data_IF_587293535378
#
_entry.id   IF_587293535378
#
_cell.length_a   1.000
_cell.length_b   1.000
_cell.length_c   1.000
_cell.angle_alpha   90.00
_cell.angle_beta   90.00
_cell.angle_gamma   90.00
#
_symmetry.space_group_name_H-M   'P 1'
#
loop_
_entity.id
_entity.type
_entity.pdbx_description
1 polymer ?
#
# COMPACT_ATOMS: atom_id res chain seq x y z
N UNK A 1 3.73 -3.67 41.58
CA UNK A 1 3.80 -3.00 40.56
C UNK A 1 4.93 -3.41 39.65
N UNK A 2 4.69 -3.08 38.43
CA UNK A 2 5.56 -3.09 37.35
C UNK A 2 6.21 -1.82 36.98
N UNK A 3 7.28 -1.44 36.33
CA UNK A 3 7.81 -0.57 35.57
C UNK A 3 8.53 -0.71 34.47
N UNK A 4 8.45 -0.03 33.53
CA UNK A 4 8.98 0.65 32.56
C UNK A 4 10.86 0.42 32.63
N UNK A 5 10.92 -0.82 31.93
CA UNK A 5 12.83 -0.92 31.78
C UNK A 5 13.22 0.06 30.07
N UNK A 6 14.13 0.95 30.45
CA UNK A 6 14.99 0.93 29.09
C UNK A 6 16.30 0.52 29.07
N UNK A 7 16.74 -0.08 27.91
CA UNK A 7 18.09 -0.48 28.28
C UNK A 7 18.84 -0.30 26.89
N UNK A 8 20.24 -0.41 27.10
CA UNK A 8 21.05 -0.07 25.84
C UNK A 8 20.92 -1.97 25.31
N UNK A 9 21.59 -1.59 23.95
CA UNK A 9 22.16 -2.61 22.80
C UNK A 9 22.66 -3.76 23.33
N UNK A 10 24.16 -3.68 25.09
CA UNK A 10 24.38 -4.76 25.62
C UNK A 10 23.67 -5.12 26.85
N UNK A 11 22.53 -4.52 26.75
CA UNK A 11 21.32 -5.03 27.93
C UNK A 11 21.99 -4.58 29.29
N UNK A 12 22.49 -3.64 29.24
CA UNK A 12 22.42 -2.47 30.66
C UNK A 12 21.33 -1.79 30.53
N UNK A 13 20.45 -1.51 31.79
CA UNK A 13 19.51 -0.41 32.66
C UNK A 13 20.15 0.77 32.28
N UNK A 14 19.31 1.92 31.29
CA UNK A 14 19.53 3.22 31.19
C UNK A 14 18.60 3.96 31.91
N UNK A 15 17.01 3.26 31.91
CA UNK A 15 16.18 4.01 33.13
C UNK A 15 15.21 2.85 33.50
N UNK A 16 14.77 3.09 34.61
CA UNK A 16 13.52 2.41 35.46
C UNK A 16 12.62 3.18 35.98
N UNK A 17 11.63 3.07 35.23
CA UNK A 17 10.30 4.30 35.83
C UNK A 17 9.48 3.39 36.13
N UNK A 18 8.50 3.09 37.41
CA UNK A 18 7.45 2.83 38.09
C UNK A 18 6.21 3.08 37.09
N UNK A 19 5.19 2.37 36.62
CA UNK A 19 3.49 2.23 36.51
C UNK A 19 3.19 2.89 37.18
N UNK A 20 2.15 4.11 36.06
CA UNK A 20 1.24 4.55 37.29
C UNK A 20 0.35 3.55 38.06
N UNK A 21 -0.34 3.97 39.20
CA UNK A 21 -1.22 3.40 40.31
C UNK A 21 -2.23 2.81 39.57
N UNK A 22 -2.36 1.08 40.03
CA UNK A 22 -3.60 0.96 38.98
C UNK A 22 -5.03 0.76 39.24
N UNK A 23 -5.63 0.62 38.41
CA UNK A 23 -7.02 1.22 38.67
C UNK A 23 -7.93 -0.69 38.73
N UNK A 24 -8.53 -0.22 39.94
CA UNK A 24 -9.41 -1.35 40.06
C UNK A 24 -8.40 -2.59 40.66
N UNK A 25 -7.21 -2.88 40.32
CA UNK A 25 -6.72 -3.86 40.89
C UNK A 25 -5.85 -3.87 42.34
N UNK A 26 -5.68 -4.65 43.06
CA UNK A 26 -5.15 -4.46 44.51
C UNK A 26 -3.54 -4.78 44.83
N UNK A 27 -3.16 -5.43 43.59
CA UNK A 27 -1.60 -6.26 43.94
C UNK A 27 -0.84 -6.17 41.82
N UNK A 28 -1.60 -5.87 40.69
CA UNK A 28 -0.76 -6.28 40.28
C UNK A 28 -0.86 -4.76 39.09
N UNK A 29 -0.41 -4.06 38.18
CA UNK A 29 0.09 -3.49 37.24
C UNK A 29 1.23 -3.91 36.31
N UNK A 30 1.01 -4.47 34.52
CA UNK A 30 1.85 -4.09 34.10
C UNK A 30 1.26 -3.98 32.39
N UNK A 31 2.33 -4.40 31.59
CA UNK A 31 2.02 -3.96 29.55
C UNK A 31 2.20 -5.40 29.64
N UNK A 32 1.55 -5.83 28.60
CA UNK A 32 1.31 -7.41 28.29
C UNK A 32 1.62 -6.89 26.52
N UNK A 33 1.14 -6.13 26.14
CA UNK A 33 1.39 -5.33 24.30
C UNK A 33 3.15 -5.33 24.11
N UNK A 34 3.49 -5.69 23.13
CA UNK A 34 4.70 -4.57 22.92
C UNK A 34 4.73 -3.29 22.97
N UNK A 35 5.56 -2.05 23.39
CA UNK A 35 5.60 -1.13 23.48
C UNK A 35 5.39 -0.58 22.05
N UNK A 36 4.87 0.72 21.51
CA UNK A 36 5.38 1.56 20.37
C UNK A 36 6.47 3.04 21.09
N UNK A 37 6.81 2.72 19.41
CA UNK A 37 7.39 4.47 20.03
C UNK A 37 6.84 5.19 18.35
N UNK A 38 6.52 6.53 18.98
CA UNK A 38 5.71 7.44 17.66
C UNK A 38 5.59 8.67 18.70
N UNK A 39 5.65 9.87 17.43
CA UNK A 39 5.66 11.03 17.76
C UNK A 39 4.60 11.77 17.68
N UNK A 40 3.44 11.58 18.95
CA UNK A 40 2.49 11.64 19.41
C UNK A 40 1.79 12.81 19.43
N UNK A 41 2.66 14.04 20.00
CA UNK A 41 2.41 15.52 19.95
C UNK A 41 2.90 16.80 19.79
N UNK A 42 3.64 15.88 18.84
CA UNK A 42 4.50 17.13 17.11
C UNK A 42 4.95 17.82 18.27
N UNK A 43 6.12 17.33 18.71
CA UNK A 43 7.64 18.06 19.14
C UNK A 43 8.25 17.28 18.14
N UNK A 44 10.05 17.47 18.82
CA UNK A 44 11.52 16.80 17.99
C UNK A 44 11.80 15.32 18.20
N UNK A 45 10.63 15.26 19.58
CA UNK A 45 11.20 14.28 20.57
C UNK A 45 9.93 12.95 19.70
N UNK A 46 10.37 11.73 20.67
CA UNK A 46 9.46 10.73 20.53
C UNK A 46 8.91 10.00 21.92
N UNK A 47 7.95 9.82 21.65
CA UNK A 47 7.08 8.91 22.70
C UNK A 47 6.97 7.81 23.16
N UNK A 48 7.19 6.86 23.95
CA UNK A 48 6.66 5.31 23.98
C UNK A 48 5.72 5.44 24.68
N UNK A 49 4.54 4.99 23.86
CA UNK A 49 3.72 4.27 24.21
C UNK A 49 3.64 2.79 24.57
N UNK A 50 2.17 2.74 25.71
CA UNK A 50 1.98 1.23 26.31
C UNK A 50 0.51 0.87 26.51
N UNK A 51 0.01 0.17 26.55
CA UNK A 51 -1.29 -0.37 27.28
C UNK A 51 -1.13 -1.49 28.41
N UNK A 52 -1.40 -0.81 29.45
CA UNK A 52 -1.48 -1.90 30.96
C UNK A 52 -2.30 -2.12 31.05
N UNK A 53 -2.17 -3.13 31.71
CA UNK A 53 -3.48 -3.90 32.35
C UNK A 53 -4.42 -3.20 33.21
N UNK A 54 -4.09 -2.32 34.34
CA UNK A 54 -5.26 -1.32 34.99
C UNK A 54 -4.92 -0.04 34.89
N UNK A 55 -4.00 0.27 34.56
CA UNK A 55 -4.07 1.87 34.04
C UNK A 55 -4.05 2.59 32.82
N UNK A 56 -4.88 1.83 31.77
CA UNK A 56 -4.97 2.44 30.73
C UNK A 56 -3.68 2.59 29.83
N UNK A 57 -3.74 3.55 28.69
CA UNK A 57 -2.64 3.88 27.78
C UNK A 57 -2.21 4.65 28.56
N UNK A 58 -0.36 4.33 28.68
CA UNK A 58 0.50 5.80 28.81
C UNK A 58 1.45 5.70 27.95
N UNK A 59 1.66 6.84 28.06
CA UNK A 59 2.90 7.43 27.55
C UNK A 59 3.78 8.37 28.17
N UNK A 60 5.18 7.79 27.29
CA UNK A 60 6.44 8.28 28.23
C UNK A 60 7.01 9.16 27.02
N UNK A 61 7.30 10.44 27.48
CA UNK A 61 8.21 11.44 26.55
C UNK A 61 9.85 10.50 26.82
N UNK A 62 10.89 10.98 25.42
CA UNK A 62 12.13 9.87 25.55
C UNK A 62 13.06 11.02 24.97
N UNK A 63 13.42 12.18 25.98
CA UNK A 63 13.71 13.24 25.49
C UNK A 63 15.32 12.66 24.84
N UNK A 64 16.10 13.93 23.83
CA UNK A 64 17.35 13.67 23.04
C UNK A 64 17.24 12.68 22.05
N UNK A 65 15.68 12.15 21.77
CA UNK A 65 15.46 11.37 20.62
C UNK A 65 14.97 12.38 19.27
N UNK A 66 14.97 13.41 19.38
CA UNK A 66 15.18 13.94 17.88
C UNK A 66 16.51 13.34 17.01
N UNK A 67 15.53 13.70 15.78
CA UNK A 67 16.19 12.83 14.53
C UNK A 67 16.70 11.43 14.80
N UNK A 68 16.54 10.66 15.74
CA UNK A 68 16.47 9.24 15.83
C UNK A 68 15.97 8.19 14.98
N UNK A 69 16.80 7.68 14.33
CA UNK A 69 16.21 6.36 13.82
C UNK A 69 15.56 5.64 14.72
N UNK A 70 14.50 5.22 14.34
CA UNK A 70 13.09 4.26 14.44
C UNK A 70 13.90 3.10 13.88
N UNK A 71 14.06 1.68 14.36
CA UNK A 71 14.29 0.76 13.68
C UNK A 71 13.36 -0.54 14.03
N UNK A 72 12.78 -0.31 14.73
CA UNK A 72 11.56 -0.85 15.46
C UNK A 72 10.85 -0.28 16.79
N UNK A 73 10.34 0.48 15.71
CA UNK A 73 8.76 1.28 16.67
C UNK A 73 8.09 0.51 16.82
N UNK A 74 7.23 -0.28 16.92
CA UNK A 74 6.18 -1.56 17.20
C UNK A 74 6.57 -3.16 17.40
N UNK A 75 5.19 -3.76 18.30
CA UNK A 75 5.47 -4.73 18.26
C UNK A 75 6.13 -5.78 16.82
N UNK A 76 7.18 -6.63 16.56
CA UNK A 76 7.29 -6.75 15.21
C UNK A 76 7.79 -5.62 14.18
N UNK A 77 8.23 -4.58 14.63
CA UNK A 77 8.87 -3.85 13.76
C UNK A 77 8.21 -2.63 12.82
N UNK A 78 6.61 -3.42 12.59
CA UNK A 78 5.79 -2.78 11.60
C UNK A 78 4.71 -3.18 11.67
N UNK A 79 3.35 -2.46 10.46
CA UNK A 79 2.10 -2.93 11.22
C UNK A 79 1.65 -4.61 10.52
N UNK A 80 2.56 -4.87 9.55
CA UNK A 80 2.52 -6.11 9.05
C UNK A 80 2.85 -7.41 10.56
N UNK A 81 3.26 -6.83 11.47
CA UNK A 81 4.58 -7.89 12.09
C UNK A 81 5.13 -9.20 11.62
N UNK A 82 6.09 -8.44 10.91
CA UNK A 82 6.70 -9.49 10.45
C UNK A 82 8.40 -9.79 10.72
N UNK A 83 9.15 -8.58 11.83
CA UNK A 83 10.01 -8.35 12.22
C UNK A 83 11.13 -7.96 11.40
N UNK A 84 10.65 -7.71 10.34
CA UNK A 84 11.51 -7.17 9.04
C UNK A 84 11.79 -5.67 8.76
N UNK A 85 12.41 -5.02 7.90
CA UNK A 85 12.93 -4.23 7.91
C UNK A 85 12.00 -4.13 6.46
N UNK A 86 10.37 -3.02 6.83
CA UNK A 86 9.56 -3.08 5.62
C UNK A 86 10.54 -1.96 4.22
N UNK A 87 10.75 -2.98 2.96
CA UNK A 87 10.85 -2.36 2.04
C UNK A 87 9.73 -1.64 0.86
N UNK A 88 9.83 -0.87 0.54
CA UNK A 88 8.56 -0.40 -0.39
C UNK A 88 8.37 -1.33 -1.68
N UNK A 89 7.16 -1.86 -2.23
CA UNK A 89 7.01 -3.03 -3.06
C UNK A 89 5.66 -2.74 -3.41
N UNK A 90 5.50 -2.99 -4.91
CA UNK A 90 4.29 -2.95 -5.60
C UNK A 90 4.47 -4.14 -6.46
N UNK A 91 4.28 -4.99 -5.51
CA UNK A 91 3.47 -6.39 -5.72
C UNK A 91 2.14 -7.02 -5.65
N UNK A 92 1.35 -5.88 -4.78
CA UNK A 92 -0.18 -6.02 -4.73
C UNK A 92 -0.67 -5.32 -5.66
N UNK A 93 0.19 -4.33 -6.26
CA UNK A 93 -0.52 -3.26 -7.48
C UNK A 93 -0.84 -4.30 -8.35
N UNK A 94 -2.29 -3.52 -8.88
CA UNK A 94 -3.06 -4.35 -10.18
C UNK A 94 -3.51 -3.14 -11.15
N UNK A 95 -4.03 -4.21 -12.31
CA UNK A 95 -4.39 -3.21 -13.48
C UNK A 95 -5.89 -4.52 -13.79
N UNK A 96 -7.10 -3.34 -13.96
CA UNK A 96 -7.86 -3.95 -14.26
C UNK A 96 -9.22 -3.30 -15.31
N UNK A 97 -9.31 -3.61 -16.39
CA UNK A 97 -10.26 -2.76 -17.19
C UNK A 97 -12.17 -3.28 -16.73
N UNK A 98 -12.49 -2.53 -17.71
CA UNK A 98 -14.10 -2.78 -17.26
C UNK A 98 -14.68 -1.97 -18.60
N UNK A 99 -15.29 -2.70 -19.61
CA UNK A 99 -15.95 -3.81 -19.20
C UNK A 99 -15.04 -5.18 -19.51
N UNK A 100 -14.93 -6.45 -19.17
CA UNK A 100 -14.19 -7.35 -19.80
C UNK A 100 -14.22 -8.18 -21.23
N UNK A 101 -15.54 -7.96 -21.52
CA UNK A 101 -16.07 -8.52 -22.65
C UNK A 101 -16.77 -7.31 -23.55
N UNK A 102 -15.71 -6.32 -24.12
CA UNK A 102 -16.52 -5.06 -24.85
C UNK A 102 -16.20 -5.59 -26.50
N UNK A 103 -17.48 -5.33 -27.15
CA UNK A 103 -17.58 -5.15 -28.51
C UNK A 103 -16.61 -3.97 -29.32
N UNK A 104 -16.60 -4.41 -30.47
CA UNK A 104 -16.03 -3.23 -31.61
C UNK A 104 -16.56 -1.96 -31.33
N UNK A 105 -16.09 -1.19 -31.67
CA UNK A 105 -16.15 -0.02 -30.88
C UNK A 105 -16.51 1.04 -29.65
N UNK A 106 -16.74 -0.10 -28.90
CA UNK A 106 -17.25 -0.25 -26.99
C UNK A 106 -16.31 0.96 -26.11
N UNK A 107 -15.82 1.18 -25.50
CA UNK A 107 -15.45 1.95 -24.56
C UNK A 107 -14.72 0.95 -23.27
N UNK A 108 -13.97 0.61 -23.17
CA UNK A 108 -13.21 0.03 -22.29
C UNK A 108 -12.14 0.90 -21.32
N UNK A 109 -12.75 1.01 -19.78
CA UNK A 109 -11.88 2.18 -18.50
C UNK A 109 -11.08 1.14 -17.93
N UNK A 110 -9.79 1.70 -18.41
CA UNK A 110 -8.27 0.83 -17.96
C UNK A 110 -8.28 1.28 -16.22
N UNK A 111 -8.41 0.94 -15.23
CA UNK A 111 -7.71 1.22 -14.14
C UNK A 111 -6.57 0.71 -13.18
N UNK A 112 -5.62 1.64 -12.53
CA UNK A 112 -4.05 1.04 -12.05
C UNK A 112 -4.51 1.13 -10.65
N UNK A 113 -3.86 0.38 -9.84
CA UNK A 113 -3.38 1.00 -8.16
C UNK A 113 -2.29 0.18 -7.72
N UNK A 114 -1.35 1.34 -7.94
CA UNK A 114 -0.60 1.24 -7.37
C UNK A 114 -0.28 1.00 -5.58
N UNK A 115 0.22 0.01 -4.94
CA UNK A 115 -0.17 -0.66 -3.40
C UNK A 115 1.58 -0.66 -2.99
N UNK A 116 1.99 0.08 -2.37
CA UNK A 116 2.63 0.20 -1.51
C UNK A 116 2.43 -0.13 0.30
N UNK A 117 2.80 -1.27 0.59
CA UNK A 117 2.90 -1.70 1.82
C UNK A 117 3.58 -1.43 2.73
N UNK A 118 5.02 -0.90 2.31
CA UNK A 118 5.67 -0.38 3.08
C UNK A 118 6.58 1.39 3.16
N UNK A 119 7.80 1.69 3.66
CA UNK A 119 8.33 3.05 3.43
C UNK A 119 7.60 3.86 2.16
N UNK A 120 7.39 5.00 1.95
CA UNK A 120 7.64 5.82 0.84
C UNK A 120 8.10 5.35 -0.08
N UNK A 121 7.53 5.22 -1.90
CA UNK A 121 8.42 5.21 -3.15
C UNK A 121 8.59 6.22 -3.56
N UNK A 122 9.51 7.23 -3.95
CA UNK A 122 9.22 8.73 -3.85
C UNK A 122 9.08 8.72 -5.36
N UNK A 123 10.44 7.81 -6.39
CA UNK A 123 10.64 7.90 -7.99
C UNK A 123 9.98 7.48 -8.35
N UNK A 124 8.52 6.45 -8.34
CA UNK A 124 8.11 5.31 -9.15
C UNK A 124 7.40 6.26 -10.50
N UNK A 125 7.90 5.22 -11.29
CA UNK A 125 7.22 5.48 -12.96
C UNK A 125 6.63 4.51 -13.36
N UNK A 126 5.76 4.73 -13.64
CA UNK A 126 4.85 3.53 -14.75
C UNK A 126 4.91 3.89 -16.37
N UNK A 127 5.15 2.97 -17.13
CA UNK A 127 4.47 3.17 -18.77
C UNK A 127 3.90 2.16 -18.71
N UNK A 128 2.99 2.19 -20.15
CA UNK A 128 1.75 1.77 -20.51
C UNK A 128 1.27 1.61 -22.03
N UNK A 129 2.50 0.94 -22.60
CA UNK A 129 1.81 1.09 -24.25
C UNK A 129 0.63 0.71 -24.76
N UNK A 130 -0.67 1.62 -25.20
CA UNK A 130 -1.79 1.31 -25.40
C UNK A 130 -1.67 0.12 -26.65
N UNK A 131 -2.13 -1.48 -26.64
CA UNK A 131 -2.24 -2.42 -26.97
C UNK A 131 -2.86 -1.77 -28.96
N UNK A 132 -2.13 -2.03 -29.92
CA UNK A 132 -2.80 -2.00 -31.16
C UNK A 132 -3.78 -2.08 -31.39
N UNK A 133 -4.86 -3.20 -31.12
CA UNK A 133 -6.20 -3.38 -31.10
C UNK A 133 -7.32 -2.30 -30.18
N UNK A 134 -6.91 -1.40 -29.63
CA UNK A 134 -7.42 -0.57 -28.54
C UNK A 134 -7.17 0.68 -29.26
N UNK A 135 -7.84 2.04 -29.06
CA UNK A 135 -7.07 3.62 -29.72
C UNK A 135 -7.89 4.18 -28.25
N UNK A 136 -6.63 4.81 -27.75
CA UNK A 136 -6.36 5.64 -26.89
C UNK A 136 -7.86 6.67 -26.54
N UNK A 137 -8.77 6.90 -25.83
CA UNK A 137 -10.16 7.66 -25.67
C UNK A 137 -9.70 8.97 -24.97
N UNK A 138 -9.06 9.03 -24.24
CA UNK A 138 -8.94 10.33 -23.00
C UNK A 138 -9.16 9.62 -21.71
N UNK A 139 -9.43 10.90 -20.58
CA UNK A 139 -10.54 10.46 -19.09
C UNK A 139 -8.44 10.10 -18.83
N UNK A 140 -7.33 10.40 -18.48
CA UNK A 140 -6.68 10.34 -17.90
C UNK A 140 -6.49 10.52 -16.85
N UNK A 141 -6.43 10.42 -15.41
CA UNK A 141 -6.42 10.92 -14.11
C UNK A 141 -5.86 10.30 -13.45
N UNK A 142 -4.80 10.29 -12.23
CA UNK A 142 -4.37 9.86 -11.07
C UNK A 142 -4.66 11.02 -9.55
N UNK A 143 -5.02 9.89 -9.37
CA UNK A 143 -5.19 10.87 -7.68
C UNK A 143 -3.90 11.60 -7.02
N UNK A 144 -2.84 11.07 -7.37
CA UNK A 144 -1.50 11.71 -7.00
C UNK A 144 -0.61 11.24 -7.75
N UNK A 145 0.26 12.61 -8.27
CA UNK A 145 1.50 12.15 -9.08
C UNK A 145 1.28 12.67 -10.36
N UNK A 146 1.77 12.83 -11.43
CA UNK A 146 1.80 13.22 -12.83
C UNK A 146 1.55 12.45 -13.95
N UNK A 147 0.27 12.19 -14.64
CA UNK A 147 0.10 11.63 -15.43
C UNK A 147 -0.20 12.56 -17.20
N UNK A 148 0.48 11.58 -17.68
CA UNK A 148 0.59 12.27 -19.32
C UNK A 148 0.56 10.81 -20.44
N UNK A 149 -0.13 11.26 -21.72
CA UNK A 149 0.28 10.54 -22.86
C UNK A 149 0.55 10.42 -23.73
N UNK A 150 1.44 10.25 -24.77
CA UNK A 150 2.49 10.73 -25.53
C UNK A 150 2.73 9.31 -26.13
N UNK A 151 2.54 9.74 -27.68
CA UNK A 151 3.56 8.51 -28.61
C UNK A 151 2.83 7.19 -28.45
N UNK A 152 1.42 7.11 -28.09
CA UNK A 152 1.01 5.92 -27.67
C UNK A 152 1.05 5.61 -26.40
N UNK A 153 1.94 5.55 -25.38
CA UNK A 153 2.06 5.43 -24.42
C UNK A 153 1.65 6.30 -22.66
N UNK A 154 0.48 5.71 -22.39
CA UNK A 154 0.38 6.09 -20.49
C UNK A 154 1.67 6.20 -20.12
N UNK A 155 1.99 7.54 -19.41
CA UNK A 155 3.23 7.69 -18.09
C UNK A 155 2.55 8.06 -17.11
N UNK A 156 2.90 7.76 -16.07
CA UNK A 156 2.75 7.93 -14.99
C UNK A 156 4.12 8.18 -14.03
N UNK A 157 4.22 9.86 -13.05
CA UNK A 157 5.79 9.57 -11.92
C UNK A 157 5.22 10.27 -10.78
N UNK A 158 5.75 10.01 -9.84
CA UNK A 158 5.19 10.65 -8.56
C UNK A 158 6.01 9.61 -7.15
N UNK A 159 5.27 9.89 -6.07
CA UNK A 159 5.19 9.22 -4.89
C UNK A 159 4.10 8.19 -5.07
N UNK A 160 4.09 7.15 -4.70
CA UNK A 160 4.02 6.08 -3.55
C UNK A 160 3.83 5.74 -2.35
N UNK A 161 3.01 6.71 -1.28
CA UNK A 161 3.12 6.71 -0.06
C UNK A 161 2.73 5.06 0.66
N UNK A 162 3.38 4.84 1.75
CA UNK A 162 3.26 3.60 2.32
C UNK A 162 1.85 3.42 3.07
N UNK A 163 1.33 2.76 2.45
CA UNK A 163 -0.53 2.77 3.03
C UNK A 163 -1.60 3.65 2.69
N UNK A 164 -1.32 4.05 1.91
CA UNK A 164 -1.73 5.30 0.31
C UNK A 164 -1.62 4.72 -0.75
N UNK A 165 -2.86 3.90 -1.11
CA UNK A 165 -2.95 3.74 -2.63
C UNK A 165 -2.84 4.51 -3.84
N UNK A 166 -2.01 4.71 -4.68
CA UNK A 166 -2.35 5.49 -5.92
C UNK A 166 -3.49 4.87 -7.48
N UNK A 167 -4.76 5.84 -7.41
CA UNK A 167 -5.25 5.33 -8.91
C UNK A 167 -4.98 5.84 -9.68
N UNK A 168 -4.44 5.09 -10.70
CA UNK A 168 -4.48 5.52 -12.36
C UNK A 168 -5.68 5.57 -13.26
N UNK A 169 -6.54 5.95 -13.72
CA UNK A 169 -7.38 5.66 -14.66
C UNK A 169 -7.32 6.51 -16.38
N UNK A 170 -7.48 5.25 -17.09
CA UNK A 170 -7.93 6.02 -18.55
C UNK A 170 -8.92 5.06 -19.08
N UNK A 171 -9.34 5.62 -20.46
CA UNK A 171 -10.08 4.73 -21.36
C UNK A 171 -9.65 4.95 -22.89
N UNK A 172 -9.83 3.71 -23.60
CA UNK A 172 -9.91 3.62 -24.65
C UNK A 172 -11.18 2.97 -25.19
N UNK A 173 -11.04 2.96 -26.92
CA UNK A 173 -12.04 2.19 -27.30
C UNK A 173 -11.59 0.95 -28.44
N UNK A 174 -12.02 0.10 -27.92
CA UNK A 174 -11.79 -1.34 -28.93
C UNK A 174 -12.23 -0.55 -30.46
N UNK A 175 -10.73 -0.81 -31.25
CA UNK A 175 -11.03 -0.47 -32.18
C UNK A 175 -12.34 -1.29 -33.43
N UNK A 176 -12.70 -1.02 -34.47
CA UNK A 176 -14.14 -1.29 -35.05
C UNK A 176 -13.05 -2.45 -36.36
N UNK A 177 -12.31 -2.65 -36.78
CA UNK A 177 -11.47 -3.94 -37.36
C UNK A 177 -11.32 -4.97 -36.55
N UNK A 178 -11.84 -5.14 -35.02
CA UNK A 178 -11.43 -5.93 -34.51
C UNK A 178 -13.09 -6.73 -34.04
N UNK A 179 -13.06 -7.49 -35.28
CA UNK A 179 -14.49 -8.50 -35.20
C UNK A 179 -14.75 -10.18 -34.94
N UNK A 180 -13.88 -10.71 -34.79
CA UNK A 180 -13.63 -12.00 -34.42
C UNK A 180 -13.66 -11.39 -32.63
N UNK A 181 -13.75 -12.55 -31.60
CA UNK A 181 -13.39 -12.91 -30.63
C UNK A 181 -12.08 -13.20 -30.04
N UNK A 182 -11.42 -11.69 -29.90
CA UNK A 182 -10.00 -12.40 -29.15
C UNK A 182 -9.34 -11.35 -27.56
N UNK A 183 -8.63 -12.25 -27.29
CA UNK A 183 -7.83 -11.63 -26.27
C UNK A 183 -7.04 -10.12 -26.34
N UNK A 184 -7.52 -8.76 -25.81
CA UNK A 184 -6.38 -8.01 -26.10
C UNK A 184 -5.95 -8.15 -24.73
N UNK A 185 -4.90 -8.29 -24.68
CA UNK A 185 -3.55 -7.97 -22.99
C UNK A 185 -3.01 -6.59 -23.55
N UNK A 186 -3.39 -5.63 -21.86
CA UNK A 186 -2.58 -4.58 -22.02
C UNK A 186 -1.61 -4.80 -20.79
N UNK A 187 -0.34 -4.35 -21.10
CA UNK A 187 0.86 -4.49 -19.99
C UNK A 187 1.51 -3.14 -19.46
N UNK A 188 1.27 -3.07 -18.89
CA UNK A 188 2.09 -1.40 -18.08
C UNK A 188 3.52 -2.04 -16.98
N UNK A 189 4.74 -1.33 -17.22
CA UNK A 189 5.84 -1.77 -16.33
C UNK A 189 5.77 -0.76 -15.09
N UNK A 190 6.03 -0.76 -14.17
CA UNK A 190 6.09 0.14 -13.44
C UNK A 190 7.52 -0.20 -12.46
N UNK A 191 8.14 0.66 -12.31
CA UNK A 191 9.83 1.58 -11.87
C UNK A 191 9.36 1.78 -10.69
N UNK A 192 10.41 1.12 -9.43
CA UNK A 192 10.01 1.44 -7.96
C UNK A 192 10.96 2.62 -7.63
N UNK A 193 11.80 3.15 -8.64
CA UNK A 193 13.10 3.85 -8.04
C UNK A 193 14.09 3.39 -7.35
N UNK A 194 14.04 1.77 -6.83
CA UNK A 194 15.11 0.96 -6.64
C UNK A 194 15.76 -0.09 -6.68
N UNK A 195 15.39 0.53 -8.35
CA UNK A 195 15.70 -0.63 -9.47
C UNK A 195 15.32 -1.72 -9.81
N UNK A 196 13.72 -1.94 -8.92
CA UNK A 196 13.11 -3.14 -9.56
C UNK A 196 12.29 -2.98 -10.69
N UNK A 197 11.27 -3.95 -11.21
CA UNK A 197 10.78 -3.80 -12.38
C UNK A 197 9.38 -4.49 -11.97
N UNK A 198 8.25 -4.09 -11.62
CA UNK A 198 6.85 -4.41 -11.84
C UNK A 198 5.88 -4.56 -12.55
N UNK A 199 6.12 -6.12 -13.41
CA UNK A 199 4.76 -5.91 -14.45
C UNK A 199 3.28 -5.60 -14.20
N UNK A 200 2.38 -5.41 -15.08
CA UNK A 200 1.02 -5.61 -14.21
C UNK A 200 0.26 -5.21 -15.78
N UNK A 201 -0.37 -6.21 -15.82
CA UNK A 201 -0.93 -6.77 -16.87
C UNK A 201 -3.09 -7.03 -16.51
N UNK A 202 -3.47 -6.64 -17.77
CA UNK A 202 -5.15 -6.30 -17.56
C UNK A 202 -5.30 -7.05 -19.31
N UNK A 203 -6.08 -7.94 -19.24
CA UNK A 203 -6.55 -9.01 -20.07
C UNK A 203 -8.52 -8.41 -20.50
N UNK A 204 -9.01 -8.52 -21.69
CA UNK A 204 -10.29 -8.29 -21.65
C UNK A 204 -10.50 -9.13 -23.08
N UNK A 205 -11.63 -9.38 -23.27
CA UNK A 205 -12.13 -10.56 -24.69
C UNK A 205 -12.70 -9.81 -25.22
N UNK A 206 -12.49 -9.18 -26.34
CA UNK A 206 -13.13 -8.20 -27.40
C UNK A 206 -14.03 -8.98 -27.93
N UNK A 207 -14.91 -8.96 -28.65
CA UNK A 207 -16.26 -9.47 -29.08
C UNK A 207 -16.59 -11.30 -27.91
N UNK A 208 -16.30 -11.72 -27.20
CA UNK A 208 -16.67 -12.28 -26.17
C UNK A 208 -18.05 -12.70 -26.19
N UNK A 209 -18.56 -13.72 -26.55
CA UNK A 209 -19.39 -14.35 -26.10
C UNK A 209 -19.84 -14.90 -24.81
N UNK A 210 -20.67 -14.42 -23.32
CA UNK A 210 -20.92 -14.71 -22.46
C UNK A 210 -21.43 -16.36 -22.20
N UNK A 211 -20.58 -17.55 -21.79
CA UNK A 211 -20.95 -18.74 -21.71
C UNK A 211 -21.38 -18.86 -20.36
N UNK A 212 -22.26 -18.96 -19.96
CA UNK A 212 -22.86 -19.32 -18.32
C UNK A 212 -23.06 -20.78 -18.29
N UNK A 213 -22.83 -21.68 -17.18
CA UNK A 213 -22.96 -22.88 -16.85
C UNK A 213 -24.36 -22.74 -16.74
N UNK A 214 -25.18 -23.86 -16.72
CA UNK A 214 -26.37 -24.44 -16.13
C UNK A 214 -26.28 -24.23 -14.72
N UNK A 215 -27.45 -23.44 -13.97
CA UNK A 215 -27.41 -23.67 -12.51
C UNK A 215 -28.46 -24.78 -12.31
N UNK A 216 -27.65 -25.75 -11.82
CA UNK A 216 -28.77 -26.86 -11.41
C UNK A 216 -29.35 -27.21 -10.02
N UNK A 217 -30.20 -26.54 -9.68
CA UNK A 217 -30.74 -26.34 -8.31
C UNK A 217 -31.30 -27.94 -8.22
N UNK A 218 -30.77 -28.59 -6.89
CA UNK A 218 -30.98 -30.14 -6.04
C UNK A 218 -33.01 -29.34 -5.94
N UNK A 219 -33.76 -30.09 -6.18
CA UNK A 219 -34.70 -30.53 -5.68
C UNK A 219 -34.83 -31.61 -4.86
#
# INVERSE_FOLDING_TARGET
>A
MGKLHILNYQGYVLHEIPLPNPYGSPDWNGALAAPTIANIDGDDDMELVLNTSHSGIVAYDLPGTAGARILWGTGRANFQRTGSYLQGNLNRSQMSAQPVTPGAGETVTYNIRLINPGPDLETVVLTNTIPADVTYSGNLSASSGSASYTAGQVRWQGTVPGGLPVGIKYTVFVNGNVTNPQPIVNNALVNDGLGNLWPLSSTIIANGEASYLPVTVRK
#
